data_IF_360079145273
#
_entry.id   IF_360079145273
#
_cell.length_a   1.000
_cell.length_b   1.000
_cell.length_c   1.000
_cell.angle_alpha   90.00
_cell.angle_beta   90.00
_cell.angle_gamma   90.00
#
_symmetry.space_group_name_H-M   'P 1'
#
loop_
_entity.id
_entity.type
_entity.pdbx_description
1 polymer ?
#
# COMPACT_ATOMS: atom_id res chain seq x y z
N UNK A 1 7.83 -40.78 76.34
CA UNK A 1 6.59 -39.57 75.68
C UNK A 1 7.79 -39.21 74.64
N UNK A 2 7.07 -39.14 73.15
CA UNK A 2 7.91 -38.59 72.64
C UNK A 2 6.73 -37.05 72.20
N UNK A 3 7.63 -36.17 72.38
CA UNK A 3 6.73 -34.56 72.06
C UNK A 3 6.58 -34.82 70.79
N UNK A 4 5.35 -34.85 70.04
CA UNK A 4 5.31 -34.63 68.40
C UNK A 4 4.44 -33.03 68.67
N UNK A 5 5.34 -32.16 68.32
CA UNK A 5 5.13 -31.06 67.34
C UNK A 5 4.45 -31.12 66.41
N UNK A 6 3.11 -30.55 66.80
CA UNK A 6 2.16 -30.16 66.14
C UNK A 6 2.70 -29.25 64.83
N UNK A 7 3.43 -29.62 64.04
CA UNK A 7 3.65 -29.03 62.50
C UNK A 7 2.36 -28.36 62.49
N UNK A 8 1.87 -26.87 62.48
CA UNK A 8 0.70 -26.00 62.64
C UNK A 8 1.04 -25.52 61.11
N UNK A 9 0.66 -25.72 60.01
CA UNK A 9 0.82 -25.06 58.58
C UNK A 9 0.99 -23.60 58.96
N UNK A 10 1.97 -22.67 58.40
CA UNK A 10 1.61 -21.36 58.70
C UNK A 10 1.39 -21.28 57.63
N UNK A 11 -0.14 -20.27 58.36
CA UNK A 11 -1.51 -19.67 57.29
C UNK A 11 -0.92 -18.37 56.33
N UNK A 12 -0.20 -17.61 56.99
CA UNK A 12 0.64 -16.64 56.21
C UNK A 12 1.97 -16.97 54.97
N UNK A 13 2.30 -17.88 55.43
CA UNK A 13 3.31 -18.16 54.17
C UNK A 13 2.41 -19.17 52.88
N UNK A 14 1.09 -19.93 53.59
CA UNK A 14 0.34 -20.15 52.66
C UNK A 14 -0.48 -19.56 51.73
N UNK A 15 -0.73 -18.19 52.45
CA UNK A 15 -1.41 -16.91 51.80
C UNK A 15 -0.59 -16.07 50.94
N UNK A 16 0.84 -16.22 51.30
CA UNK A 16 1.88 -15.70 50.39
C UNK A 16 2.12 -16.43 48.84
N UNK A 17 2.67 -17.39 49.33
CA UNK A 17 2.88 -18.50 47.97
C UNK A 17 1.29 -18.71 47.06
N UNK A 18 0.11 -18.50 47.72
CA UNK A 18 -1.01 -18.39 46.72
C UNK A 18 -1.11 -17.08 45.98
N UNK A 19 -0.73 -15.51 46.67
CA UNK A 19 -1.01 -14.59 46.54
C UNK A 19 0.69 -14.70 44.86
N UNK A 20 1.66 -14.90 45.30
CA UNK A 20 2.40 -15.21 44.40
C UNK A 20 2.27 -15.98 43.20
N UNK A 21 1.83 -17.41 43.34
CA UNK A 21 1.09 -18.09 41.69
C UNK A 21 -0.31 -17.77 41.72
N UNK A 22 -0.71 -16.89 42.53
CA UNK A 22 -1.55 -16.02 41.75
C UNK A 22 -1.64 -14.73 40.45
N UNK A 23 -0.63 -13.93 40.82
CA UNK A 23 -0.26 -13.58 39.81
C UNK A 23 0.35 -13.67 39.08
N UNK A 24 1.38 -14.43 39.22
CA UNK A 24 2.58 -14.84 38.34
C UNK A 24 1.87 -15.39 37.18
N UNK A 25 0.50 -16.68 37.07
CA UNK A 25 0.20 -17.26 36.03
C UNK A 25 -0.54 -15.78 35.20
N UNK A 26 -1.28 -15.41 35.63
CA UNK A 26 -1.96 -14.24 34.68
C UNK A 26 -0.30 -13.30 33.54
N UNK A 27 0.70 -12.97 34.89
CA UNK A 27 2.17 -12.31 33.63
C UNK A 27 2.40 -13.25 32.94
N UNK A 28 2.25 -14.44 33.28
CA UNK A 28 3.38 -15.40 32.48
C UNK A 28 2.42 -15.42 31.00
N UNK A 29 0.98 -15.29 31.24
CA UNK A 29 -0.65 -15.88 30.33
C UNK A 29 -0.02 -14.51 28.95
N UNK A 30 -0.06 -13.09 29.84
CA UNK A 30 0.47 -12.14 29.46
C UNK A 30 1.66 -11.64 27.99
N UNK A 31 2.90 -12.60 28.86
CA UNK A 31 4.13 -12.28 28.24
C UNK A 31 3.66 -13.24 26.95
N UNK A 32 3.51 -14.57 27.50
CA UNK A 32 3.27 -15.47 26.31
C UNK A 32 2.36 -14.78 24.84
N UNK A 33 1.40 -14.02 25.72
CA UNK A 33 0.29 -13.58 24.29
C UNK A 33 0.83 -12.50 23.89
N UNK A 34 1.83 -11.62 24.35
CA UNK A 34 2.63 -10.35 23.76
C UNK A 34 3.62 -11.00 22.76
N UNK A 35 4.16 -11.93 22.80
CA UNK A 35 5.27 -12.59 22.39
C UNK A 35 4.81 -13.08 20.79
N UNK A 36 4.16 -13.15 20.94
CA UNK A 36 2.99 -14.50 20.07
C UNK A 36 1.97 -13.09 19.00
N UNK A 37 2.43 -11.81 19.87
CA UNK A 37 1.04 -10.73 18.79
C UNK A 37 2.50 -10.01 18.49
N UNK A 38 3.48 -10.34 17.83
CA UNK A 38 4.40 -9.56 16.88
C UNK A 38 4.16 -8.53 16.20
N UNK A 39 3.79 -7.68 16.24
CA UNK A 39 3.00 -6.07 15.69
C UNK A 39 4.40 -5.58 15.05
N UNK A 40 4.07 -4.53 13.89
CA UNK A 40 5.16 -3.89 13.46
C UNK A 40 4.63 -2.42 14.04
N UNK A 41 5.36 -1.96 15.07
CA UNK A 41 4.61 -1.02 15.31
C UNK A 41 5.12 0.73 15.29
N UNK A 42 6.43 -0.06 14.25
CA UNK A 42 7.16 1.37 13.51
C UNK A 42 8.77 1.32 12.84
N UNK A 43 9.28 2.44 12.63
CA UNK A 43 10.19 2.35 11.74
C UNK A 43 11.22 0.87 12.21
N UNK A 44 11.84 1.25 13.39
CA UNK A 44 12.80 0.62 14.26
C UNK A 44 12.57 -0.91 13.76
N UNK A 45 11.03 -1.20 13.65
CA UNK A 45 10.73 -2.86 13.91
C UNK A 45 10.98 -3.17 12.65
N UNK A 46 10.49 -2.28 11.28
CA UNK A 46 11.39 -2.87 10.25
C UNK A 46 12.45 -2.54 9.58
N UNK A 47 13.30 -1.92 10.38
CA UNK A 47 14.73 -1.64 9.82
C UNK A 47 15.47 -3.22 10.18
N UNK A 48 15.00 -3.56 11.99
CA UNK A 48 15.24 -5.19 12.38
C UNK A 48 14.87 -6.25 11.36
N UNK A 49 13.74 -5.97 10.67
CA UNK A 49 13.69 -7.47 9.38
C UNK A 49 13.92 -7.30 8.13
N UNK A 50 14.54 -5.80 8.37
CA UNK A 50 14.85 -6.07 6.46
C UNK A 50 15.92 -4.92 6.21
N UNK A 51 16.82 -5.02 5.30
CA UNK A 51 18.00 -3.99 4.80
C UNK A 51 17.21 -2.77 4.20
N UNK A 52 16.32 -3.26 3.38
CA UNK A 52 15.50 -2.75 2.26
C UNK A 52 15.57 -0.72 2.81
N UNK A 53 15.81 0.14 1.75
CA UNK A 53 15.84 1.23 2.43
C UNK A 53 13.84 1.84 2.92
N UNK A 54 13.60 2.51 3.42
CA UNK A 54 12.70 3.02 4.00
C UNK A 54 12.20 4.19 3.07
N UNK A 55 11.21 4.69 2.34
CA UNK A 55 11.00 5.32 1.79
C UNK A 55 10.34 6.32 2.46
N UNK A 56 9.74 6.29 3.62
CA UNK A 56 8.81 7.28 4.39
C UNK A 56 8.24 6.54 5.13
N UNK A 57 7.32 7.28 6.85
CA UNK A 57 6.52 6.72 7.18
C UNK A 57 5.39 7.62 7.22
N UNK A 58 3.72 7.15 6.84
CA UNK A 58 2.78 7.80 6.59
C UNK A 58 2.16 7.71 7.10
N UNK A 59 1.53 8.61 8.37
CA UNK A 59 1.19 8.31 9.53
C UNK A 59 -0.80 7.93 8.75
N UNK A 60 -1.34 7.40 10.44
CA UNK A 60 -3.09 7.02 9.84
C UNK A 60 -3.70 8.50 9.25
N UNK A 61 -4.10 8.77 8.69
CA UNK A 61 -5.51 10.23 7.97
C UNK A 61 -6.07 10.13 9.61
N UNK A 62 -6.31 11.46 10.34
CA UNK A 62 -7.66 12.15 11.03
C UNK A 62 -8.96 11.49 10.49
N UNK A 63 -9.34 10.82 11.46
CA UNK A 63 -10.85 10.41 11.30
C UNK A 63 -11.29 11.44 10.17
N UNK A 64 -10.96 13.16 9.52
CA UNK A 64 -11.70 13.94 8.84
C UNK A 64 -11.18 13.30 7.90
N UNK A 65 -10.23 12.67 7.29
CA UNK A 65 -10.34 12.41 6.12
C UNK A 65 -10.30 11.02 5.38
N UNK A 66 -11.53 10.42 6.37
CA UNK A 66 -12.24 9.36 6.03
C UNK A 66 -13.40 9.90 4.88
N UNK A 67 -13.66 10.61 5.09
CA UNK A 67 -14.95 11.26 4.32
C UNK A 67 -14.87 11.91 3.05
N UNK A 68 -14.87 11.49 2.01
CA UNK A 68 -14.03 12.43 0.78
C UNK A 68 -13.01 12.82 0.32
N UNK A 69 -12.42 12.15 -1.15
CA UNK A 69 -11.38 12.02 -1.55
C UNK A 69 -10.20 12.12 -0.69
N UNK A 70 -9.62 10.92 -0.41
CA UNK A 70 -8.38 10.83 0.52
C UNK A 70 -7.27 11.21 -0.54
N UNK A 71 -7.34 12.85 -1.13
CA UNK A 71 -5.99 13.14 -1.55
C UNK A 71 -5.62 14.57 -0.57
N UNK A 72 -4.58 14.13 0.10
CA UNK A 72 -4.34 15.07 1.22
C UNK A 72 -3.45 15.80 0.81
N UNK A 73 -2.17 15.69 -0.60
CA UNK A 73 -1.22 16.18 -1.05
C UNK A 73 -2.16 17.14 -1.84
N UNK A 74 -1.77 18.72 -1.96
CA UNK A 74 -2.39 20.02 -2.24
C UNK A 74 -1.29 20.87 -2.68
N UNK A 75 -1.74 21.67 -3.61
CA UNK A 75 -0.90 22.84 -4.29
C UNK A 75 -1.64 23.75 -2.65
N UNK A 76 -0.20 24.36 -2.53
CA UNK A 76 -0.38 25.36 -1.52
C UNK A 76 -0.52 25.20 -0.15
N UNK A 77 -0.86 24.25 0.03
CA UNK A 77 -0.93 23.59 1.61
C UNK A 77 0.18 22.92 1.94
N UNK A 78 0.75 24.06 3.22
CA UNK A 78 2.48 23.00 3.88
C UNK A 78 1.89 22.59 4.97
N UNK A 79 1.30 21.20 4.91
CA UNK A 79 0.84 20.35 6.05
C UNK A 79 1.92 18.90 5.92
N UNK A 80 1.92 17.92 7.16
CA UNK A 80 2.54 17.61 7.52
C UNK A 80 2.57 16.15 6.26
N UNK A 81 1.73 16.04 5.82
CA UNK A 81 1.23 14.78 4.70
C UNK A 81 1.89 15.15 3.37
N UNK A 82 2.07 16.49 3.00
CA UNK A 82 2.55 17.15 2.18
C UNK A 82 4.10 16.99 2.35
N UNK A 83 4.21 17.03 2.87
CA UNK A 83 6.01 16.99 3.45
C UNK A 83 6.83 15.42 3.25
N UNK A 84 5.83 14.64 3.80
CA UNK A 84 6.12 13.17 3.89
C UNK A 84 5.84 12.93 2.55
N UNK A 85 4.80 13.02 1.94
CA UNK A 85 4.79 12.68 0.24
C UNK A 85 6.28 13.35 -0.57
N UNK A 86 6.79 14.47 -0.06
CA UNK A 86 7.13 15.51 -0.85
C UNK A 86 9.01 14.67 -0.81
N UNK A 87 9.09 14.30 0.64
CA UNK A 87 10.34 13.39 0.95
C UNK A 87 10.16 12.16 0.22
N UNK A 88 8.86 11.30 0.58
CA UNK A 88 8.96 10.24 -0.24
C UNK A 88 9.25 10.27 -1.97
N UNK A 89 8.76 11.11 -2.86
CA UNK A 89 8.95 11.28 -4.13
C UNK A 89 10.36 11.39 -4.56
N UNK A 90 11.31 12.52 -3.04
CA UNK A 90 12.84 13.02 -3.64
C UNK A 90 13.58 11.38 -3.20
N UNK A 91 13.50 10.74 -2.00
CA UNK A 91 14.05 9.44 -2.28
C UNK A 91 13.88 8.04 -3.22
N UNK A 92 12.78 8.49 -3.70
CA UNK A 92 12.39 7.91 -4.94
C UNK A 92 13.14 8.20 -6.31
N UNK A 93 13.48 9.47 -6.52
CA UNK A 93 13.67 10.43 -7.42
C UNK A 93 15.75 9.70 -7.05
N UNK A 94 16.01 9.42 -6.04
CA UNK A 94 17.59 9.37 -6.23
C UNK A 94 17.96 7.71 -6.09
N UNK A 95 16.99 6.99 -6.49
CA UNK A 95 16.88 5.46 -6.10
C UNK A 95 16.10 4.94 -7.42
N UNK A 96 15.77 5.76 -8.43
CA UNK A 96 15.50 5.34 -9.90
C UNK A 96 16.55 5.60 -10.63
N UNK A 97 16.96 5.00 -11.94
CA UNK A 97 17.29 5.56 -12.76
C UNK A 97 16.85 6.36 -14.07
N UNK A 98 17.33 7.19 -14.61
CA UNK A 98 16.97 7.74 -15.61
C UNK A 98 15.66 7.35 -16.71
N UNK A 99 15.96 5.89 -17.02
CA UNK A 99 15.14 5.45 -17.78
C UNK A 99 14.07 4.82 -16.57
N UNK A 100 14.05 4.54 -15.55
CA UNK A 100 13.11 3.50 -14.43
C UNK A 100 11.99 4.64 -14.15
N UNK A 101 10.78 4.60 -15.10
CA UNK A 101 9.86 5.22 -15.10
C UNK A 101 8.63 4.45 -14.21
N UNK A 102 8.62 3.30 -14.23
CA UNK A 102 7.65 2.41 -13.55
C UNK A 102 7.56 1.95 -12.54
N UNK A 103 7.10 2.72 -11.47
CA UNK A 103 6.74 2.62 -10.10
C UNK A 103 5.43 1.64 -9.49
N UNK A 104 5.49 0.41 -8.80
CA UNK A 104 4.43 -0.08 -8.55
C UNK A 104 4.13 -0.22 -7.17
N UNK A 105 2.44 -0.04 -6.16
CA UNK A 105 2.55 -0.30 -4.83
C UNK A 105 1.74 -1.30 -4.96
N UNK A 106 2.38 -2.24 -4.05
CA UNK A 106 1.26 -3.48 -3.53
C UNK A 106 1.34 -3.43 -1.94
N UNK A 107 0.83 -4.04 -1.47
CA UNK A 107 0.62 -4.83 0.12
C UNK A 107 0.62 -6.24 0.70
N UNK A 108 1.22 -6.24 1.92
CA UNK A 108 1.14 -7.40 2.28
C UNK A 108 -0.51 -8.03 2.44
N UNK A 109 -1.25 -7.05 2.74
CA UNK A 109 -2.89 -7.65 3.11
C UNK A 109 -3.64 -6.41 2.61
N UNK A 110 -5.37 -6.36 2.60
CA UNK A 110 -5.68 -5.31 1.83
C UNK A 110 -6.49 -4.34 3.00
N UNK A 111 -5.73 -2.86 2.62
CA UNK A 111 -6.70 -1.80 3.60
C UNK A 111 -5.29 -1.03 4.64
N UNK A 112 -4.23 -1.06 4.00
CA UNK A 112 -2.86 -1.27 4.98
C UNK A 112 -2.62 0.25 4.09
N UNK A 113 -3.34 0.89 3.26
CA UNK A 113 -3.05 2.48 2.43
C UNK A 113 -2.82 2.55 1.33
N UNK A 114 -2.20 1.52 0.47
CA UNK A 114 -1.12 1.70 -0.62
C UNK A 114 -1.83 1.83 -1.96
N UNK A 115 -3.23 2.14 -1.80
CA UNK A 115 -3.82 2.55 -3.22
C UNK A 115 -4.01 4.67 -2.39
N UNK A 116 -4.09 4.37 -1.19
CA UNK A 116 -3.83 5.98 -0.45
C UNK A 116 -2.41 6.85 -0.73
N UNK A 117 -1.66 5.33 -1.11
CA UNK A 117 0.04 6.64 -0.88
C UNK A 117 0.24 6.12 -2.15
N UNK A 118 -0.15 5.98 -3.36
CA UNK A 118 0.18 5.50 -4.93
C UNK A 118 -0.67 6.42 -5.18
N UNK A 119 -2.11 6.95 -4.85
CA UNK A 119 -2.54 8.59 -5.35
C UNK A 119 -1.71 9.57 -4.84
N UNK A 120 -1.34 9.63 -3.51
CA UNK A 120 -0.72 10.89 -3.10
C UNK A 120 0.53 11.26 -3.82
N UNK A 121 1.51 10.04 -3.85
CA UNK A 121 2.60 10.49 -4.33
C UNK A 121 2.42 10.54 -6.11
N UNK A 122 1.42 10.05 -6.88
CA UNK A 122 1.56 10.29 -7.86
C UNK A 122 1.02 11.97 -8.21
N UNK A 123 0.47 12.53 -7.01
CA UNK A 123 -0.02 14.08 -6.66
C UNK A 123 1.40 14.85 -6.99
N UNK A 124 2.15 14.18 -5.75
CA UNK A 124 3.24 14.88 -5.51
C UNK A 124 4.24 14.89 -6.96
N UNK A 125 4.29 14.35 -7.62
CA UNK A 125 4.95 13.85 -8.91
C UNK A 125 4.61 15.16 -9.88
N UNK A 126 3.37 15.36 -9.50
CA UNK A 126 2.81 15.78 -10.85
C UNK A 126 2.75 17.41 -10.21
N UNK A 127 2.79 18.07 -9.05
CA UNK A 127 3.01 19.17 -8.60
C UNK A 127 4.54 19.78 -8.73
N UNK A 128 5.12 18.46 -8.99
CA UNK A 128 6.92 19.14 -9.53
C UNK A 128 7.13 19.45 -11.15
N UNK A 129 5.53 19.25 -11.55
CA UNK A 129 5.51 19.74 -13.08
C UNK A 129 5.98 18.41 -13.61
N UNK A 130 5.89 17.10 -13.59
CA UNK A 130 6.25 15.93 -14.20
C UNK A 130 5.01 15.17 -14.51
N UNK A 131 4.88 15.08 -15.83
CA UNK A 131 3.80 13.84 -15.90
C UNK A 131 4.09 12.91 -15.77
N UNK A 132 2.21 12.54 -15.27
CA UNK A 132 2.24 11.42 -14.63
C UNK A 132 0.62 10.79 -14.92
N UNK A 133 0.91 9.00 -14.66
CA UNK A 133 -0.23 8.18 -14.85
C UNK A 133 -0.02 7.94 -13.55
N UNK A 134 -1.68 7.65 -13.11
CA UNK A 134 -1.81 6.94 -12.06
C UNK A 134 -2.59 5.66 -12.92
N UNK A 135 -2.25 4.29 -12.80
CA UNK A 135 -3.13 3.09 -13.08
C UNK A 135 -3.43 1.92 -12.25
N UNK A 136 -4.95 1.75 -12.11
CA UNK A 136 -5.41 0.90 -11.60
C UNK A 136 -5.12 -0.64 -11.96
N UNK A 137 -4.04 -1.15 -11.49
CA UNK A 137 -3.82 -2.62 -11.75
C UNK A 137 -4.77 -3.74 -10.91
N UNK A 138 -5.09 -3.22 -9.92
CA UNK A 138 -5.93 -3.92 -9.09
C UNK A 138 -7.74 -4.10 -9.58
N UNK A 139 -7.38 -5.10 -10.42
CA UNK A 139 -8.72 -5.57 -11.94
C UNK A 139 -9.52 -6.36 -10.75
N UNK A 140 -9.43 -6.95 -9.38
CA UNK A 140 -10.21 -7.34 -8.73
C UNK A 140 -11.07 -6.59 -7.72
N UNK A 141 -10.20 -5.74 -7.05
CA UNK A 141 -11.02 -4.53 -5.69
C UNK A 141 -10.45 -3.21 -6.42
N UNK A 142 -11.03 -2.62 -7.49
CA UNK A 142 -10.29 -1.14 -7.77
C UNK A 142 -10.98 -0.28 -6.50
N UNK A 143 -10.04 0.20 -6.06
CA UNK A 143 -10.66 1.63 -5.63
C UNK A 143 -10.18 2.89 -5.64
N UNK A 144 -9.77 3.19 -7.08
CA UNK A 144 -8.69 4.23 -7.66
C UNK A 144 -10.06 5.38 -7.77
N UNK A 145 -11.32 4.62 -8.54
CA UNK A 145 -12.37 5.15 -8.69
C UNK A 145 -13.07 5.67 -7.47
N UNK A 146 -13.31 5.22 -6.61
CA UNK A 146 -13.65 5.85 -4.97
C UNK A 146 -12.99 7.32 -4.09
N UNK A 147 -11.65 7.01 -4.89
CA UNK A 147 -10.20 7.81 -4.61
C UNK A 147 -10.75 9.34 -5.03
N UNK A 148 -11.02 8.85 -6.53
CA UNK A 148 -10.95 10.42 -7.15
C UNK A 148 -12.60 10.99 -8.17
N UNK A 149 -13.48 9.74 -7.63
CA UNK A 149 -14.74 10.60 -7.09
C UNK A 149 -15.19 9.74 -8.78
N UNK A 150 -14.51 9.15 -9.52
CA UNK A 150 -14.81 8.96 -10.94
C UNK A 150 -16.38 8.02 -10.59
N UNK A 151 -17.04 8.67 -11.16
CA UNK A 151 -18.30 7.69 -11.76
C UNK A 151 -18.56 6.45 -12.38
N UNK A 152 -17.63 7.10 -13.69
CA UNK A 152 -17.13 6.16 -14.67
C UNK A 152 -16.36 4.97 -14.47
N UNK A 153 -17.47 4.02 -14.36
CA UNK A 153 -16.66 2.36 -14.73
C UNK A 153 -16.32 1.86 -15.85
N UNK A 154 -16.63 2.59 -16.82
CA UNK A 154 -16.61 1.67 -17.95
C UNK A 154 -15.31 1.64 -18.82
N UNK A 155 -14.94 2.53 -18.70
CA UNK A 155 -13.54 3.08 -19.24
C UNK A 155 -12.23 2.27 -18.21
N UNK A 156 -11.33 1.96 -18.71
CA UNK A 156 -10.31 1.68 -18.12
C UNK A 156 -9.29 0.17 -18.58
N UNK A 157 -8.17 -0.20 -18.36
CA UNK A 157 -7.46 -0.99 -18.83
C UNK A 157 -7.92 -2.13 -19.12
N UNK A 158 -8.70 -2.73 -18.17
CA UNK A 158 -9.16 -4.25 -18.78
C UNK A 158 -9.50 -4.33 -19.71
N UNK A 159 -10.34 -2.95 -20.75
CA UNK A 159 -10.80 -3.20 -22.08
C UNK A 159 -9.83 -3.32 -23.08
N UNK A 160 -8.80 -2.34 -22.48
CA UNK A 160 -7.37 -2.86 -23.76
C UNK A 160 -6.78 -4.11 -22.95
N UNK A 161 -6.70 -4.62 -22.14
CA UNK A 161 -6.37 -6.19 -22.45
C UNK A 161 -7.14 -7.04 -22.58
N UNK A 162 -8.41 -6.80 -22.86
CA UNK A 162 -8.86 -7.82 -23.92
C UNK A 162 -8.25 -7.94 -25.27
N UNK A 163 -7.67 -6.92 -26.04
CA UNK A 163 -7.18 -6.73 -27.36
C UNK A 163 -5.82 -7.04 -27.20
N UNK A 164 -4.81 -8.32 -28.25
CA UNK A 164 -3.75 -8.18 -28.29
C UNK A 164 -2.58 -7.15 -28.49
N UNK A 165 -3.51 -5.99 -29.41
CA UNK A 165 -2.27 -5.03 -30.23
C UNK A 165 -3.56 -3.89 -29.76
N UNK A 166 -3.66 -2.17 -28.58
CA UNK A 166 -4.22 -1.56 -28.40
C UNK A 166 -3.41 -0.10 -29.28
N UNK A 167 -3.65 0.50 -30.15
CA UNK A 167 -3.39 1.71 -30.65
C UNK A 167 -3.39 3.43 -29.75
N UNK A 168 -2.38 3.74 -30.22
CA UNK A 168 -2.09 4.94 -29.23
C UNK A 168 -3.12 5.35 -28.93
N UNK A 169 -4.40 5.55 -29.95
CA UNK A 169 -5.41 6.69 -29.35
C UNK A 169 -6.69 5.99 -28.85
N UNK A 170 -6.24 4.19 -28.87
CA UNK A 170 -7.76 3.51 -27.85
C UNK A 170 -7.10 3.74 -26.51
N UNK A 171 -5.78 3.49 -26.66
CA UNK A 171 -5.39 3.93 -25.24
C UNK A 171 -5.31 5.33 -24.61
N UNK A 172 -5.41 6.32 -25.33
CA UNK A 172 -5.90 7.57 -24.86
C UNK A 172 -7.19 7.61 -24.85
N UNK A 173 -8.03 7.06 -25.51
CA UNK A 173 -9.54 7.18 -25.13
C UNK A 173 -10.25 6.25 -23.86
N UNK A 174 -8.83 5.48 -23.36
CA UNK A 174 -9.68 5.33 -21.77
C UNK A 174 -8.67 6.35 -20.63
N UNK A 175 -7.76 7.04 -20.87
CA UNK A 175 -7.01 7.84 -20.07
C UNK A 175 -8.28 8.62 -19.84
N UNK A 176 -8.33 9.40 -18.26
CA UNK A 176 -8.98 10.08 -18.11
C UNK A 176 -8.25 11.12 -16.81
N UNK A 177 -8.55 12.58 -17.15
CA UNK A 177 -8.17 13.38 -15.96
C UNK A 177 -7.87 13.22 -15.16
N UNK A 178 -7.30 13.95 -13.78
CA UNK A 178 -7.67 13.08 -12.45
C UNK A 178 -8.44 14.22 -11.73
N UNK A 179 -8.90 15.25 -12.43
CA UNK A 179 -9.64 16.81 -11.83
C UNK A 179 -8.49 17.52 -10.88
N UNK A 180 -7.36 16.64 -9.87
CA UNK A 180 -6.90 17.32 -8.96
C UNK A 180 -5.57 18.28 -9.52
N UNK A 181 -5.33 17.89 -10.40
CA UNK A 181 -3.55 18.52 -11.45
C UNK A 181 -3.88 18.43 -12.46
N UNK A 182 -3.56 19.24 -13.47
CA UNK A 182 -3.71 19.02 -15.11
C UNK A 182 -2.55 17.87 -15.31
N UNK A 183 -1.62 17.73 -14.64
CA UNK A 183 -0.66 17.23 -14.82
C UNK A 183 -0.24 15.33 -14.47
N UNK A 184 -1.30 15.15 -13.86
CA UNK A 184 -1.91 13.65 -13.25
C UNK A 184 -2.99 13.04 -13.84
N UNK A 185 -3.10 12.32 -14.84
CA UNK A 185 -3.94 11.65 -15.45
C UNK A 185 -4.14 10.12 -15.10
N UNK A 186 -5.23 9.61 -15.39
CA UNK A 186 -5.79 8.17 -14.88
C UNK A 186 -6.18 7.19 -15.36
N UNK A 187 -5.63 6.20 -15.77
CA UNK A 187 -5.93 4.56 -15.96
C UNK A 187 -6.42 3.76 -15.42
N UNK A 188 -7.53 4.03 -15.05
CA UNK A 188 -8.91 3.21 -14.11
C UNK A 188 -8.68 1.82 -14.66
N UNK A 189 -9.30 0.71 -13.65
CA UNK A 189 -9.09 -0.64 -13.85
C UNK A 189 -10.40 -0.95 -14.79
N UNK A 190 -11.26 -0.59 -14.87
CA UNK A 190 -12.39 -0.46 -15.96
C UNK A 190 -12.99 -1.90 -15.21
N UNK A 191 -14.17 -2.54 -15.89
CA UNK A 191 -14.50 -3.27 -15.49
C UNK A 191 -14.47 -4.74 -15.24
N UNK A 192 -14.62 -5.38 -13.84
CA UNK A 192 -13.56 -6.41 -12.96
C UNK A 192 -13.99 -7.51 -14.34
N UNK A 193 -13.31 -8.29 -14.36
CA UNK A 193 -12.99 -9.48 -15.28
C UNK A 193 -13.08 -10.94 -14.77
N UNK A 194 -13.55 -11.86 -15.47
CA UNK A 194 -13.67 -13.70 -15.28
C UNK A 194 -12.61 -13.83 -14.86
N UNK A 195 -11.29 -13.59 -15.37
CA UNK A 195 -9.97 -14.32 -15.42
C UNK A 195 -9.06 -12.82 -15.50
N UNK A 196 -8.95 -12.51 -13.77
CA UNK A 196 -7.94 -11.44 -14.03
C UNK A 196 -6.44 -11.52 -14.10
N UNK A 197 -5.76 -12.51 -13.53
CA UNK A 197 -4.58 -13.22 -13.52
C UNK A 197 -3.84 -13.72 -15.14
N UNK A 198 -4.77 -14.08 -16.01
CA UNK A 198 -4.50 -14.66 -17.38
C UNK A 198 -4.15 -13.07 -17.67
N UNK A 199 -4.94 -12.35 -17.90
CA UNK A 199 -5.33 -11.13 -18.70
C UNK A 199 -3.95 -10.03 -18.30
N UNK A 200 -3.77 -9.96 -17.01
CA UNK A 200 -2.24 -9.23 -16.64
C UNK A 200 -1.00 -10.42 -17.19
N UNK A 201 -1.40 -11.17 -17.51
CA UNK A 201 -0.34 -12.43 -17.82
C UNK A 201 0.10 -11.54 -19.03
N UNK A 202 -1.02 -11.35 -20.63
CA UNK A 202 -0.64 -10.73 -21.53
C UNK A 202 0.51 -9.79 -21.73
N UNK A 203 0.84 -9.99 -23.44
CA UNK A 203 1.81 -9.37 -24.07
C UNK A 203 0.95 -7.92 -24.05
N UNK A 204 -0.33 -7.91 -24.17
CA UNK A 204 -0.83 -6.73 -24.25
C UNK A 204 -0.36 -5.34 -23.14
N UNK A 205 -0.41 -6.19 -21.91
CA UNK A 205 0.15 -4.90 -20.88
C UNK A 205 1.36 -4.26 -20.82
N UNK A 206 2.16 -5.05 -21.49
CA UNK A 206 3.37 -4.87 -21.83
C UNK A 206 3.51 -3.56 -22.72
N UNK A 207 2.99 -3.54 -23.82
CA UNK A 207 2.41 -2.81 -24.97
C UNK A 207 2.01 -1.63 -24.50
N UNK A 208 0.96 -2.05 -23.63
CA UNK A 208 -0.06 -0.82 -23.30
C UNK A 208 1.08 -0.06 -22.41
N UNK A 209 2.01 -0.19 -21.18
CA UNK A 209 3.05 0.32 -20.52
C UNK A 209 4.19 0.83 -21.04
N UNK A 210 4.47 0.15 -22.83
CA UNK A 210 5.40 1.11 -23.30
C UNK A 210 4.87 1.85 -23.75
N UNK A 211 3.65 2.10 -24.68
CA UNK A 211 2.95 3.74 -24.97
C UNK A 211 2.90 4.50 -24.20
N UNK A 212 2.71 4.14 -22.33
CA UNK A 212 2.52 4.82 -21.27
C UNK A 212 4.00 5.65 -21.19
N UNK A 213 5.33 4.40 -21.13
CA UNK A 213 6.69 5.01 -20.82
C UNK A 213 6.82 6.17 -22.44
N UNK A 214 6.46 6.69 -23.09
CA UNK A 214 6.70 7.52 -24.35
C UNK A 214 5.58 8.68 -23.69
N UNK A 215 4.43 8.59 -23.38
CA UNK A 215 3.26 10.03 -23.05
C UNK A 215 4.04 10.37 -21.46
N UNK A 216 4.50 10.12 -20.88
CA UNK A 216 4.56 10.01 -19.47
C UNK A 216 5.73 10.08 -18.66
N UNK A 217 6.26 11.09 -17.68
CA UNK A 217 7.51 10.93 -17.26
C UNK A 217 7.83 9.67 -16.14
N UNK A 218 6.81 9.47 -15.12
CA UNK A 218 6.00 8.59 -14.25
C UNK A 218 4.85 7.68 -14.75
N UNK A 219 4.85 6.60 -14.03
CA UNK A 219 3.75 5.55 -14.25
C UNK A 219 4.12 5.10 -13.07
N UNK A 220 2.90 5.47 -12.16
CA UNK A 220 2.13 5.01 -10.76
C UNK A 220 1.55 3.86 -11.16
N UNK A 221 1.56 2.38 -10.41
CA UNK A 221 0.64 1.57 -10.67
C UNK A 221 -0.01 1.42 -9.37
N UNK A 222 -1.29 0.90 -9.01
CA UNK A 222 -1.83 0.34 -7.86
C UNK A 222 -2.23 -0.55 -8.01
N UNK A 223 -1.64 -2.19 -7.44
CA UNK A 223 -1.18 -3.30 -7.23
C UNK A 223 -2.52 -3.53 -6.71
N UNK A 224 -3.13 -5.21 -6.44
CA UNK A 224 -3.38 -6.15 -6.03
C UNK A 224 -2.33 -6.23 -4.40
N UNK A 225 -2.81 -6.83 -3.44
CA UNK A 225 -2.25 -7.10 -2.15
C UNK A 225 -0.91 -8.57 -2.58
N UNK A 226 0.18 -8.32 -2.70
CA UNK A 226 1.02 -9.39 -2.52
C UNK A 226 0.73 -11.23 -2.17
N UNK A 227 0.16 -10.49 -1.02
CA UNK A 227 0.05 -11.49 -0.05
C UNK A 227 -1.45 -12.22 0.00
N UNK A 228 -1.97 -12.00 -1.07
CA UNK A 228 -3.30 -11.93 -1.16
C UNK A 228 -3.44 -13.25 -2.55
N UNK A 229 -3.14 -12.08 -3.54
CA UNK A 229 -2.85 -13.10 -4.93
C UNK A 229 -1.55 -12.79 -5.85
N UNK A 230 -1.74 -13.81 -6.42
CA UNK A 230 -0.40 -13.56 -7.26
C UNK A 230 -0.04 -12.57 -8.42
N UNK A 231 -1.61 -12.00 -8.70
CA UNK A 231 -1.61 -10.51 -9.92
C UNK A 231 0.03 -9.71 -9.87
N UNK A 232 0.14 -9.37 -8.82
CA UNK A 232 1.23 -8.54 -8.36
C UNK A 232 2.24 -9.35 -9.17
N UNK A 233 2.36 -10.53 -9.06
CA UNK A 233 3.99 -11.32 -9.66
C UNK A 233 3.76 -11.37 -11.25
N UNK A 234 2.47 -11.22 -11.53
CA UNK A 234 2.76 -11.28 -12.68
C UNK A 234 3.01 -9.61 -13.54
N UNK A 235 2.59 -8.83 -12.80
CA UNK A 235 3.07 -7.48 -13.54
C UNK A 235 4.09 -6.79 -13.39
N UNK A 236 5.34 -7.99 -12.40
CA UNK A 236 6.43 -7.39 -11.91
C UNK A 236 7.21 -7.34 -12.95
N UNK A 237 7.11 -7.85 -14.31
CA UNK A 237 8.44 -8.10 -15.35
C UNK A 237 8.22 -6.43 -15.87
N UNK A 238 7.08 -5.56 -15.62
CA UNK A 238 6.92 -4.37 -16.42
C UNK A 238 7.25 -3.28 -15.43
N UNK A 239 7.64 -3.74 -14.24
CA UNK A 239 7.93 -2.54 -13.00
C UNK A 239 9.48 -2.64 -13.00
N UNK A 240 9.78 -0.88 -12.60
CA UNK A 240 11.09 -0.85 -12.56
C UNK A 240 11.53 -0.54 -10.77
N UNK A 241 10.39 -0.02 -10.24
CA UNK A 241 10.70 0.01 -8.67
C UNK A 241 9.34 -0.98 -7.66
N UNK A 242 9.46 -1.07 -6.93
CA UNK A 242 8.07 -1.60 -6.07
C UNK A 242 8.48 -0.75 -4.92
N UNK A 243 7.02 -0.44 -4.02
CA UNK A 243 6.69 -0.15 -3.04
C UNK A 243 5.81 -0.53 -2.33
#
# INVERSE_FOLDING_TARGET
TLFRSKVSPNNSMIYLIALIIGLSIPAVIIIILEFFHYKIEGRNDVLKLTKLPILGDVPIASEQAKTKADIVVHENKNNLMEEIFRGMRTNLQFMLKENEKVIAFTSTTSGEGKTFTAANLAVSFALLGKKVILVGLDIRKPRLAELFEIKDHHHGITRLLTHSHSTQEEIKAQILPSGVNERLDLLMSGPIPPNPSELLARESLDHIIDNLKEMYDYIIIDTAPVGLVTDTLQVSRIINATV
#
